data_IF_157729042682
#
_entry.id   IF_157729042682
#
_cell.length_a   1.000
_cell.length_b   1.000
_cell.length_c   1.000
_cell.angle_alpha   90.00
_cell.angle_beta   90.00
_cell.angle_gamma   90.00
#
_symmetry.space_group_name_H-M   'P 1'
#
loop_
_entity.id
_entity.type
_entity.pdbx_description
1 polymer ?
#
# COMPACT_ATOMS: atom_id res chain seq x y z
N UNK A 1 4.27 -2.70 -10.84
CA UNK A 1 4.82 -3.95 -9.72
C UNK A 1 3.69 -4.68 -10.03
N UNK A 2 4.42 -6.00 -10.47
CA UNK A 2 3.46 -7.03 -10.12
C UNK A 2 3.34 -7.36 -8.35
N UNK A 3 2.19 -7.83 -8.35
CA UNK A 3 1.54 -8.07 -6.98
C UNK A 3 2.34 -8.75 -6.26
N UNK A 4 2.60 -9.94 -7.00
CA UNK A 4 4.03 -10.85 -5.63
C UNK A 4 5.30 -10.46 -5.62
N UNK A 5 5.96 -9.27 -6.38
CA UNK A 5 6.78 -8.51 -5.91
C UNK A 5 6.32 -7.21 -4.80
N UNK A 6 5.23 -6.61 -4.92
CA UNK A 6 4.87 -6.00 -3.49
C UNK A 6 4.17 -6.48 -2.70
N UNK A 7 3.53 -7.61 -2.31
CA UNK A 7 3.47 -8.41 -1.55
C UNK A 7 4.65 -8.94 -0.37
N UNK A 8 5.97 -8.96 -1.25
CA UNK A 8 7.12 -9.60 -0.86
C UNK A 8 7.79 -8.39 -0.15
N UNK A 9 7.74 -7.07 -0.73
CA UNK A 9 8.25 -5.76 0.02
C UNK A 9 7.30 -5.07 0.93
N UNK A 10 6.32 -5.80 1.31
CA UNK A 10 5.28 -5.45 1.50
C UNK A 10 5.19 -6.35 3.24
N UNK A 11 5.53 -7.08 3.33
CA UNK A 11 6.03 -8.05 4.22
C UNK A 11 6.71 -8.10 4.59
N UNK A 12 7.78 -7.55 4.13
CA UNK A 12 8.90 -7.06 4.27
C UNK A 12 8.96 -5.34 5.83
N UNK A 13 8.30 -4.89 5.19
CA UNK A 13 8.31 -3.42 5.34
C UNK A 13 7.49 -3.61 6.89
N UNK A 14 6.59 -4.67 7.17
CA UNK A 14 6.04 -4.96 8.17
C UNK A 14 7.46 -5.33 9.33
N UNK A 15 7.98 -5.69 8.78
CA UNK A 15 9.22 -6.48 10.17
C UNK A 15 9.87 -5.23 10.47
N UNK A 16 9.79 -4.23 9.89
CA UNK A 16 11.31 -3.05 10.27
C UNK A 16 10.53 -1.86 11.11
N UNK A 17 10.70 -1.34 11.90
CA UNK A 17 10.69 -0.69 13.02
C UNK A 17 10.33 1.12 12.43
N UNK A 18 11.19 0.96 11.32
CA UNK A 18 11.49 2.47 10.63
C UNK A 18 11.85 2.73 9.14
N UNK A 19 11.42 3.04 8.68
CA UNK A 19 11.97 3.73 7.03
C UNK A 19 13.23 3.48 6.91
N UNK A 20 14.22 3.94 7.52
CA UNK A 20 15.65 4.60 7.12
C UNK A 20 16.22 2.81 7.02
N UNK A 21 16.18 2.00 7.95
CA UNK A 21 16.28 0.43 8.33
C UNK A 21 15.86 -0.45 6.92
N UNK A 22 14.76 -0.11 6.65
CA UNK A 22 13.95 -0.94 5.91
C UNK A 22 14.61 -0.42 4.33
N UNK A 23 14.85 0.42 4.35
CA UNK A 23 15.71 1.22 2.76
C UNK A 23 17.04 0.41 2.69
N UNK A 24 17.75 1.24 3.60
CA UNK A 24 19.19 1.11 3.63
C UNK A 24 19.82 -0.34 3.91
N UNK A 25 19.13 -1.51 4.43
CA UNK A 25 19.31 -2.56 4.54
C UNK A 25 19.05 -3.87 3.30
N UNK A 26 18.63 -2.96 2.23
CA UNK A 26 17.89 -3.83 1.16
C UNK A 26 19.40 -4.00 -0.06
N UNK A 27 19.86 -3.13 -0.15
CA UNK A 27 20.63 -2.93 -1.34
C UNK A 27 19.95 -3.00 -2.75
N UNK A 28 20.72 -3.15 -3.74
CA UNK A 28 20.37 -2.68 -5.12
C UNK A 28 19.86 -4.20 -5.49
N UNK A 29 18.50 -4.81 -6.15
CA UNK A 29 18.03 -5.88 -6.34
C UNK A 29 17.35 -6.22 -7.59
N UNK A 30 17.48 -7.29 -8.49
CA UNK A 30 16.98 -7.40 -10.15
C UNK A 30 15.39 -6.37 -10.60
N UNK A 31 14.79 -6.14 -9.26
CA UNK A 31 13.60 -5.87 -9.84
C UNK A 31 13.78 -4.14 -9.76
N UNK A 32 14.64 -3.76 -9.30
CA UNK A 32 14.98 -2.20 -9.46
C UNK A 32 15.41 -1.39 -10.87
N UNK A 33 16.14 -2.93 -11.58
CA UNK A 33 16.83 -2.49 -12.67
C UNK A 33 15.15 -1.82 -14.08
N UNK A 34 14.11 -2.34 -13.61
CA UNK A 34 12.73 -1.75 -14.16
C UNK A 34 12.27 -0.53 -13.88
N UNK A 35 12.86 0.18 -12.79
CA UNK A 35 12.55 1.38 -12.49
C UNK A 35 13.60 2.48 -12.62
N UNK A 36 13.55 3.63 -12.92
CA UNK A 36 14.28 4.63 -12.67
C UNK A 36 14.80 5.17 -11.01
N UNK A 37 15.85 4.94 -11.24
CA UNK A 37 16.67 5.38 -9.71
C UNK A 37 16.01 6.11 -8.95
N UNK A 38 15.79 7.29 -10.01
CA UNK A 38 15.40 8.18 -9.03
C UNK A 38 13.79 8.65 -8.36
N UNK A 39 12.89 6.84 -8.90
CA UNK A 39 11.94 6.16 -8.68
C UNK A 39 12.07 5.17 -7.30
N UNK A 40 13.08 4.20 -7.09
CA UNK A 40 13.19 3.51 -6.06
C UNK A 40 12.96 3.95 -4.79
N UNK A 41 13.70 4.65 -4.13
CA UNK A 41 13.19 5.68 -2.78
C UNK A 41 11.85 5.90 -2.91
N UNK A 42 10.83 6.46 -3.56
CA UNK A 42 9.27 6.76 -3.96
C UNK A 42 8.56 5.80 -3.50
N UNK A 43 8.97 4.45 -4.48
CA UNK A 43 7.95 3.03 -4.41
C UNK A 43 8.49 2.44 -2.79
N UNK A 44 9.55 2.16 -2.42
CA UNK A 44 9.80 1.61 -1.23
C UNK A 44 9.24 2.60 0.33
N UNK A 45 9.37 3.76 0.02
CA UNK A 45 8.50 4.85 1.51
C UNK A 45 6.88 4.77 1.15
N UNK A 46 6.51 4.59 0.01
CA UNK A 46 5.21 4.12 -0.30
C UNK A 46 4.86 2.87 0.22
N UNK A 47 5.24 1.85 -0.02
CA UNK A 47 5.10 0.61 0.38
C UNK A 47 5.19 0.38 2.08
N UNK A 48 5.93 0.97 2.36
CA UNK A 48 6.65 1.07 3.70
C UNK A 48 5.36 2.15 4.83
N UNK A 49 5.13 3.26 3.86
CA UNK A 49 3.96 4.52 4.45
C UNK A 49 2.91 3.49 5.02
N UNK A 50 2.18 2.43 3.74
CA UNK A 50 0.42 1.90 3.43
C UNK A 50 0.82 0.88 4.08
N UNK A 51 2.20 -0.28 4.59
CA UNK A 51 2.39 -1.22 5.48
C UNK A 51 1.91 -0.56 6.86
N UNK A 52 2.37 0.67 6.99
CA UNK A 52 2.03 1.13 8.92
C UNK A 52 1.06 1.56 8.79
N UNK A 53 -0.20 1.73 8.02
CA UNK A 53 -1.34 2.32 7.94
C UNK A 53 -1.73 1.88 8.62
N UNK A 54 -3.53 2.92 9.21
CA UNK A 54 -4.30 1.84 9.51
C UNK A 54 -5.58 1.66 8.35
N UNK A 55 -6.32 0.84 8.82
CA UNK A 55 -7.44 0.79 7.80
C UNK A 55 -8.45 2.05 7.71
N UNK A 56 -8.65 3.15 8.49
CA UNK A 56 -9.28 4.01 8.76
C UNK A 56 -8.43 5.21 7.13
N UNK A 57 -7.22 5.29 7.60
CA UNK A 57 -6.14 6.52 6.47
C UNK A 57 -6.17 5.45 5.30
N UNK A 58 -5.75 4.03 5.02
CA UNK A 58 -6.34 3.41 4.00
C UNK A 58 -7.08 4.06 3.07
N UNK A 59 -8.62 3.80 3.74
CA UNK A 59 -9.45 4.02 3.27
C UNK A 59 -9.38 5.40 2.56
N UNK A 60 -9.25 6.23 3.36
CA UNK A 60 -9.14 7.88 3.07
C UNK A 60 -8.27 8.16 1.94
N UNK A 61 -7.18 7.48 1.89
CA UNK A 61 -6.68 7.56 0.79
C UNK A 61 -6.98 6.66 -0.56
N UNK A 62 -7.65 6.25 -0.44
CA UNK A 62 -8.57 5.57 -1.60
C UNK A 62 -9.92 7.23 -2.00
N UNK A 63 -10.38 7.61 -1.00
CA UNK A 63 -10.80 8.88 -1.09
C UNK A 63 -13.03 8.40 -1.66
N UNK A 64 -12.56 7.13 -0.64
CA UNK A 64 -13.95 6.23 -0.36
C UNK A 64 -14.86 6.73 1.05
N UNK A 65 -15.47 7.21 1.06
CA UNK A 65 -16.75 6.85 1.86
C UNK A 65 -16.93 5.21 2.34
N UNK A 66 -17.35 5.23 3.79
CA UNK A 66 -17.72 3.33 4.19
C UNK A 66 -18.53 2.63 3.12
N UNK A 67 -19.57 3.48 2.66
CA UNK A 67 -20.26 3.09 1.56
C UNK A 67 -19.87 2.94 0.36
N UNK A 68 -19.20 3.58 -0.13
CA UNK A 68 -18.47 3.59 -1.80
C UNK A 68 -17.48 2.37 -1.32
N UNK A 69 -16.63 2.31 -0.10
CA UNK A 69 -15.84 1.04 0.21
C UNK A 69 -15.97 0.31 0.17
N UNK A 70 -17.80 -0.34 0.77
CA UNK A 70 -18.57 -1.28 0.57
C UNK A 70 -19.16 -1.70 -1.01
N UNK A 71 -18.77 -0.60 -1.80
CA UNK A 71 -19.14 -0.71 -3.65
C UNK A 71 -18.34 -1.22 -3.92
N UNK A 72 -16.89 -0.98 -4.32
CA UNK A 72 -15.60 -1.13 -4.18
C UNK A 72 -14.86 -2.74 -4.13
N UNK A 73 -14.97 -2.90 -2.70
CA UNK A 73 -14.47 -4.28 -1.56
C UNK A 73 -15.46 -5.37 -1.63
N UNK A 74 -16.51 -5.04 -1.58
CA UNK A 74 -18.00 -5.62 -1.08
C UNK A 74 -17.51 -6.16 0.50
N UNK A 75 -16.69 -5.58 1.08
CA UNK A 75 -16.58 -5.40 3.06
C UNK A 75 -17.79 -4.36 3.79
N UNK A 76 -19.03 -5.53 4.35
CA UNK A 76 -19.90 -4.60 4.60
C UNK A 76 -19.44 -3.89 5.62
N UNK A 77 -20.38 -2.51 5.50
CA UNK A 77 -19.81 -1.65 6.17
C UNK A 77 -19.22 -1.56 7.80
N UNK A 78 -20.38 -2.49 8.59
CA UNK A 78 -19.99 -2.67 10.32
C UNK A 78 -18.67 -3.72 10.12
N UNK A 79 -18.35 -4.68 9.02
CA UNK A 79 -17.00 -5.31 8.82
C UNK A 79 -15.74 -4.29 8.84
N UNK A 80 -15.76 -3.18 8.02
CA UNK A 80 -15.36 -1.95 7.87
C UNK A 80 -15.07 -1.56 9.09
N UNK A 81 -16.34 -1.19 9.58
CA UNK A 81 -16.33 -0.16 11.05
C UNK A 81 -15.28 -1.05 12.07
N UNK A 82 -15.83 -2.42 12.51
CA UNK A 82 -14.47 -2.99 13.01
C UNK A 82 -13.42 -2.97 13.33
N UNK A 83 -12.89 -3.39 11.70
CA UNK A 83 -11.52 -2.97 11.56
C UNK A 83 -10.86 -1.15 11.67
N UNK A 84 -12.16 -0.85 11.51
CA UNK A 84 -11.59 1.00 11.69
C UNK A 84 -11.50 1.16 13.07
N UNK A 85 -12.05 0.57 14.16
CA UNK A 85 -11.89 0.69 15.92
C UNK A 85 -11.69 -0.56 16.52
N UNK A 86 -10.45 -1.27 15.52
CA UNK A 86 -9.90 -2.46 16.10
C UNK A 86 -9.76 -3.51 16.71
N UNK A 87 -11.70 -3.42 16.50
CA UNK A 87 -12.67 -4.58 17.68
C UNK A 87 -12.36 -5.75 17.11
N UNK A 88 -12.06 -5.74 15.38
CA UNK A 88 -11.89 -7.47 14.66
C UNK A 88 -10.59 -6.97 14.00
N UNK A 89 -9.19 -8.42 14.04
CA UNK A 89 -8.00 -8.20 12.79
C UNK A 89 -8.58 -8.08 12.09
N UNK A 90 -7.80 -7.68 10.98
CA UNK A 90 -8.46 -7.90 9.53
C UNK A 90 -7.45 -8.74 8.78
N UNK A 91 -8.52 -9.86 8.03
CA UNK A 91 -7.36 -11.12 8.03
C UNK A 91 -6.30 -10.46 6.75
N UNK A 92 -4.97 -11.04 7.17
CA UNK A 92 -3.66 -10.70 6.52
C UNK A 92 -3.71 -10.49 4.96
N UNK A 93 -4.39 -11.26 3.83
CA UNK A 93 -4.83 -11.91 2.78
C UNK A 93 -5.17 -10.27 2.20
N UNK A 94 -6.68 -9.97 2.61
CA UNK A 94 -7.61 -9.02 2.97
C UNK A 94 -6.52 -8.00 3.03
N UNK A 95 -5.72 -7.34 3.87
CA UNK A 95 -5.33 -6.17 4.09
C UNK A 95 -3.89 -6.03 3.08
N UNK A 96 -3.51 -6.48 2.54
CA UNK A 96 -2.62 -7.04 1.83
C UNK A 96 -3.31 -6.60 -0.03
N UNK A 97 -4.45 -7.17 -0.01
CA UNK A 97 -4.83 -6.97 -1.43
C UNK A 97 -5.22 -5.69 -1.57
N UNK A 98 -6.07 -4.92 -0.31
CA UNK A 98 -6.32 -3.60 -0.31
C UNK A 98 -5.07 -2.28 -0.02
N UNK A 99 -4.07 -2.73 0.17
CA UNK A 99 -2.91 -2.28 0.12
C UNK A 99 -2.43 -1.80 -1.26
N UNK A 100 -2.57 -3.10 -1.93
CA UNK A 100 -1.69 -3.35 -2.99
C UNK A 100 -2.91 -2.59 -4.43
N UNK A 101 -4.05 -2.41 -3.85
CA UNK A 101 -4.87 -1.40 -4.59
C UNK A 101 -4.55 0.02 -4.40
N UNK A 102 -4.39 0.69 -3.22
CA UNK A 102 -3.49 1.81 -2.84
C UNK A 102 -2.38 2.16 -3.59
N UNK A 103 -1.60 1.43 -3.54
CA UNK A 103 -0.42 1.50 -3.95
C UNK A 103 -0.44 1.47 -5.18
N UNK A 104 -1.67 0.67 -6.35
CA UNK A 104 -1.29 0.97 -7.37
C UNK A 104 -2.50 2.02 -8.35
N UNK A 105 -2.98 2.61 -7.00
CA UNK A 105 -4.03 4.01 -7.13
C UNK A 105 -2.94 5.23 -7.25
N UNK A 106 -2.10 5.23 -6.11
CA UNK A 106 -1.11 6.26 -6.53
C UNK A 106 0.14 5.77 -7.57
N UNK A 107 0.69 4.98 -7.76
CA UNK A 107 1.12 4.69 -9.19
C UNK A 107 0.89 5.51 -10.49
N UNK A 108 -0.69 5.14 -10.51
CA UNK A 108 -1.07 5.44 -11.63
C UNK A 108 -1.42 6.70 -11.96
N UNK A 109 -1.71 7.34 -10.82
CA UNK A 109 -1.43 8.88 -10.68
C UNK A 109 -0.39 9.36 -10.51
N UNK A 110 0.51 8.85 -10.44
CA UNK A 110 1.79 9.41 -10.86
C UNK A 110 1.98 9.78 -12.27
N UNK A 111 1.57 8.37 -12.88
CA UNK A 111 1.71 8.70 -14.77
C UNK A 111 0.81 9.42 -15.40
N UNK A 112 0.00 9.62 -14.71
CA UNK A 112 -0.79 10.50 -15.21
C UNK A 112 -0.47 12.20 -15.32
N UNK A 113 0.21 12.51 -13.97
CA UNK A 113 0.44 13.56 -13.90
C UNK A 113 2.15 13.56 -14.78
N UNK A 114 2.58 12.86 -14.82
CA UNK A 114 3.94 12.97 -15.99
C UNK A 114 3.46 12.92 -17.52
N UNK A 115 2.18 12.48 -17.94
CA UNK A 115 1.88 12.85 -19.23
C UNK A 115 1.26 14.15 -19.68
N UNK A 116 0.71 15.00 -18.06
CA UNK A 116 0.03 16.20 -18.41
C UNK A 116 0.96 17.06 -18.67
N UNK A 117 2.07 17.33 -18.23
CA UNK A 117 3.44 18.01 -18.18
C UNK A 117 4.13 18.00 -19.41
#
# INVERSE_FOLDING_TARGET
>A
MVYSLFSHLYNEALQYDNLEMYIAERGWQDWMDNYPEEKIADILEKIYSIANTDMREIRNLLGLSRPKFFNVYRVPVRTLEDWEYEKMPIPVYTRQLIAYTVFMEWRLNEERVSKDM
#
